data_IF_026054947116
#
_entry.id   IF_026054947116
#
_cell.length_a   1.000
_cell.length_b   1.000
_cell.length_c   1.000
_cell.angle_alpha   90.00
_cell.angle_beta   90.00
_cell.angle_gamma   90.00
#
_symmetry.space_group_name_H-M   'P 1'
#
loop_
_entity.id
_entity.type
_entity.pdbx_description
1 polymer ?
#
# COMPACT_ATOMS: atom_id res chain seq x y z
N UNK A 1 7.62 -8.72 -32.01
CA UNK A 1 7.21 -7.14 -31.80
C UNK A 1 7.79 -6.70 -30.11
N UNK A 2 8.07 -4.95 -30.41
CA UNK A 2 8.63 -4.42 -29.90
C UNK A 2 7.62 -3.73 -28.92
N UNK A 3 6.73 -4.16 -27.74
CA UNK A 3 5.66 -3.82 -26.73
C UNK A 3 6.89 -3.46 -26.05
N UNK A 4 6.40 -1.67 -25.74
CA UNK A 4 7.37 -0.88 -24.82
C UNK A 4 6.23 -1.84 -23.08
N UNK A 5 7.03 -2.57 -22.17
CA UNK A 5 7.05 -2.86 -21.34
C UNK A 5 6.38 -2.08 -20.44
N UNK A 6 6.43 -0.61 -20.12
CA UNK A 6 6.12 0.28 -19.29
C UNK A 6 4.63 0.87 -20.04
N UNK A 7 4.53 0.27 -21.05
CA UNK A 7 3.07 1.19 -21.97
C UNK A 7 1.73 0.69 -20.83
N UNK A 8 2.03 -0.24 -20.25
CA UNK A 8 0.81 -0.80 -19.16
C UNK A 8 0.65 0.82 -17.76
N UNK A 9 1.67 1.05 -17.76
CA UNK A 9 1.77 2.32 -16.62
C UNK A 9 1.80 3.60 -16.96
N UNK A 10 1.10 3.88 -18.45
CA UNK A 10 0.63 4.88 -18.55
C UNK A 10 -0.57 5.07 -18.62
N UNK A 11 -0.97 6.45 -17.87
CA UNK A 11 -2.36 6.82 -17.30
C UNK A 11 -3.42 6.50 -18.59
N UNK A 12 -4.21 6.22 -18.69
CA UNK A 12 -4.98 5.84 -19.63
C UNK A 12 -5.85 7.30 -19.52
N UNK A 13 -6.08 7.55 -21.00
CA UNK A 13 -7.01 8.79 -21.07
C UNK A 13 -8.23 8.64 -22.20
N UNK A 14 -9.70 8.72 -21.68
CA UNK A 14 -10.58 8.80 -22.42
C UNK A 14 -11.11 10.07 -22.88
N UNK A 15 -11.32 10.17 -24.37
CA UNK A 15 -11.78 11.90 -24.73
C UNK A 15 -11.09 12.84 -24.33
N UNK A 16 -9.32 12.60 -24.04
CA UNK A 16 -8.66 13.46 -23.51
C UNK A 16 -8.66 13.74 -22.03
N UNK A 17 -9.49 12.69 -21.13
CA UNK A 17 -9.97 13.14 -19.84
C UNK A 17 -9.39 11.90 -19.14
N UNK A 18 -7.93 12.48 -18.13
CA UNK A 18 -7.76 11.29 -17.12
C UNK A 18 -8.87 10.56 -16.63
N UNK A 19 -8.38 9.44 -16.73
CA UNK A 19 -9.74 8.08 -16.44
C UNK A 19 -9.26 8.07 -15.11
N UNK A 20 -8.02 8.41 -13.96
CA UNK A 20 -6.87 7.41 -13.39
C UNK A 20 -7.96 7.84 -12.17
N UNK A 21 -8.57 9.34 -12.08
CA UNK A 21 -9.78 9.84 -10.70
C UNK A 21 -11.02 8.64 -10.36
N UNK A 22 -11.52 8.22 -11.75
CA UNK A 22 -12.70 7.13 -11.75
C UNK A 22 -12.15 5.82 -11.43
N UNK A 23 -11.09 5.33 -11.56
CA UNK A 23 -10.29 4.23 -11.32
C UNK A 23 -10.21 4.36 -9.69
N UNK A 24 -9.66 5.48 -9.70
CA UNK A 24 -9.54 5.66 -7.44
C UNK A 24 -10.75 5.31 -7.10
N UNK A 25 -11.47 6.40 -8.03
CA UNK A 25 -13.00 5.71 -6.75
C UNK A 25 -13.84 4.59 -6.98
N UNK A 26 -13.10 3.48 -8.01
CA UNK A 26 -14.17 2.35 -8.44
C UNK A 26 -13.57 1.49 -7.26
N UNK A 27 -12.80 1.66 -6.06
CA UNK A 27 -13.03 0.83 -4.81
C UNK A 27 -13.88 1.14 -4.06
N UNK A 28 -14.49 1.68 -3.73
CA UNK A 28 -15.62 2.62 -3.07
C UNK A 28 -16.78 2.19 -2.98
N UNK A 29 -17.31 1.75 -4.38
CA UNK A 29 -18.23 1.35 -5.15
C UNK A 29 -18.54 -0.09 -4.60
N UNK A 30 -16.99 -0.92 -4.45
CA UNK A 30 -17.36 -2.42 -3.69
C UNK A 30 -17.48 -2.33 -2.48
N UNK A 31 -17.50 -1.55 -1.91
CA UNK A 31 -18.05 -1.35 -0.27
C UNK A 31 -19.61 -0.64 -0.26
N UNK A 32 -20.43 -1.37 -0.15
CA UNK A 32 -21.72 -0.62 -0.18
C UNK A 32 -22.20 -0.73 1.23
N UNK A 33 -22.81 0.66 1.87
CA UNK A 33 -22.89 0.86 2.86
C UNK A 33 -24.27 -0.64 3.75
N UNK A 34 -24.49 -1.18 4.56
CA UNK A 34 -25.45 -1.94 4.71
C UNK A 34 -26.33 -1.01 5.93
N UNK A 35 -27.09 -0.80 4.30
CA UNK A 35 -28.64 -0.20 4.96
C UNK A 35 -29.94 -1.33 5.28
N UNK A 36 -29.47 -2.50 5.78
CA UNK A 36 -30.75 -3.62 5.91
C UNK A 36 -30.28 -4.14 7.14
N UNK A 37 -31.24 -4.36 7.96
CA UNK A 37 -31.23 -5.31 8.76
C UNK A 37 -30.79 -6.94 9.07
N UNK A 38 -31.35 -7.23 7.97
CA UNK A 38 -30.51 -8.81 7.15
C UNK A 38 -29.67 -8.37 6.24
N UNK A 39 -28.36 -8.64 6.01
CA UNK A 39 -27.55 -8.24 5.10
C UNK A 39 -27.66 -9.27 4.23
N UNK A 40 -27.32 -8.97 3.14
CA UNK A 40 -26.38 -10.38 1.74
C UNK A 40 -25.38 -10.95 2.20
N UNK A 41 -24.53 -11.97 1.84
CA UNK A 41 -23.73 -13.09 2.16
C UNK A 41 -22.39 -12.28 1.64
N UNK A 42 -22.60 -11.67 0.51
CA UNK A 42 -21.30 -10.51 0.54
C UNK A 42 -21.24 -9.80 0.81
N UNK A 43 -22.34 -8.74 1.96
CA UNK A 43 -22.26 -7.94 2.70
C UNK A 43 -21.39 -8.56 3.88
N UNK A 44 -21.91 -9.08 4.68
CA UNK A 44 -21.71 -10.32 5.88
C UNK A 44 -20.39 -10.62 5.75
N UNK A 45 -19.40 -10.93 4.81
CA UNK A 45 -18.11 -11.37 4.34
C UNK A 45 -17.44 -10.24 4.52
N UNK A 46 -17.76 -9.22 3.78
CA UNK A 46 -17.10 -7.47 4.24
C UNK A 46 -16.95 -7.24 5.57
N UNK A 47 -17.93 -6.86 6.01
CA UNK A 47 -18.12 -6.61 7.53
C UNK A 47 -17.35 -7.68 8.36
N UNK A 48 -17.41 -9.37 8.46
CA UNK A 48 -16.49 -10.26 9.31
C UNK A 48 -14.67 -9.80 8.80
N UNK A 49 -14.84 -9.59 7.46
CA UNK A 49 -13.14 -9.01 7.16
C UNK A 49 -12.80 -7.76 7.85
N UNK A 50 -13.85 -6.57 7.61
CA UNK A 50 -13.48 -5.26 8.46
C UNK A 50 -13.58 -5.53 9.89
N UNK A 51 -14.19 -6.56 10.51
CA UNK A 51 -13.82 -6.58 12.09
C UNK A 51 -12.49 -6.78 12.05
N UNK A 52 -12.52 -8.14 11.30
CA UNK A 52 -11.61 -8.89 11.89
C UNK A 52 -9.77 -7.76 11.86
N UNK A 53 -9.65 -7.07 10.45
CA UNK A 53 -8.75 -5.90 10.34
C UNK A 53 -8.74 -5.23 11.63
N UNK A 54 -9.85 -4.62 12.02
CA UNK A 54 -9.93 -3.46 13.16
C UNK A 54 -9.53 -4.16 14.42
N UNK A 55 -10.15 -5.26 14.76
CA UNK A 55 -9.87 -6.16 15.78
C UNK A 55 -8.10 -6.17 16.12
N UNK A 56 -7.42 -6.81 15.12
CA UNK A 56 -6.01 -6.66 14.73
C UNK A 56 -5.42 -5.42 15.01
N UNK A 57 -5.64 -4.63 14.39
CA UNK A 57 -5.36 -3.25 14.28
C UNK A 57 -5.11 -2.27 15.76
N UNK A 58 -6.95 -2.39 16.46
CA UNK A 58 -7.33 -1.62 17.59
C UNK A 58 -6.21 -2.35 18.92
N UNK A 59 -5.92 -3.72 18.72
CA UNK A 59 -5.08 -4.04 19.75
C UNK A 59 -4.11 -3.72 20.12
N UNK A 60 -3.41 -2.85 19.32
CA UNK A 60 -1.85 -2.32 19.72
C UNK A 60 -2.56 -0.56 20.24
N UNK A 61 -3.40 0.05 19.84
CA UNK A 61 -3.62 1.65 20.53
C UNK A 61 -4.61 1.16 21.58
N UNK A 62 -3.94 2.68 22.40
CA UNK A 62 -4.72 3.39 23.38
C UNK A 62 -5.72 3.58 22.68
N UNK A 63 -6.89 4.28 23.71
CA UNK A 63 -8.21 4.89 24.06
C UNK A 63 -7.99 5.90 23.10
N UNK A 64 -6.82 7.01 22.93
CA UNK A 64 -6.92 7.94 22.11
C UNK A 64 -6.44 7.38 20.47
N UNK A 65 -5.81 6.17 20.12
CA UNK A 65 -5.60 6.28 19.18
C UNK A 65 -6.44 5.37 18.58
N UNK A 66 -7.56 4.62 18.81
CA UNK A 66 -9.03 4.27 18.46
C UNK A 66 -9.68 5.32 17.80
N UNK A 67 -9.21 6.63 17.92
CA UNK A 67 -9.90 7.41 17.14
C UNK A 67 -9.75 7.71 15.75
N UNK A 68 -8.67 7.00 15.42
CA UNK A 68 -8.14 6.95 14.07
C UNK A 68 -8.34 5.62 13.33
N UNK A 69 -9.30 4.48 14.15
CA UNK A 69 -9.61 3.33 13.34
C UNK A 69 -10.56 3.18 12.40
N UNK A 70 -11.36 3.99 11.74
CA UNK A 70 -11.85 4.43 10.72
C UNK A 70 -11.02 4.84 9.56
N UNK A 71 -9.97 5.28 10.12
CA UNK A 71 -9.33 5.97 8.96
C UNK A 71 -7.98 4.84 8.97
N UNK A 72 -7.60 3.89 9.71
CA UNK A 72 -6.59 2.76 9.37
C UNK A 72 -7.00 1.58 8.82
N UNK A 73 -8.99 1.59 8.71
CA UNK A 73 -9.80 0.33 8.43
C UNK A 73 -9.97 0.76 7.23
N UNK A 74 -9.95 1.92 6.57
CA UNK A 74 -10.45 2.32 5.40
C UNK A 74 -9.45 1.94 4.08
N UNK A 75 -8.03 2.73 4.94
CA UNK A 75 -6.91 2.65 4.07
C UNK A 75 -6.59 0.89 3.71
N UNK A 76 -6.80 0.64 5.38
CA UNK A 76 -5.99 -0.94 4.22
C UNK A 76 -6.73 -1.57 3.16
N UNK A 77 -8.42 -1.07 3.45
CA UNK A 77 -9.36 -1.90 2.46
C UNK A 77 -9.19 -1.21 0.97
N UNK A 78 -9.14 0.26 1.42
CA UNK A 78 -8.45 0.59 0.07
C UNK A 78 -7.29 0.51 -1.22
N UNK A 79 -6.16 0.05 0.05
CA UNK A 79 -4.84 -0.35 -0.48
C UNK A 79 -4.99 -2.17 -1.29
N UNK A 80 -5.85 -2.69 -0.38
CA UNK A 80 -6.04 -3.81 -0.74
C UNK A 80 -6.63 -4.54 -1.71
N UNK A 81 -7.99 -3.70 -1.96
CA UNK A 81 -8.66 -3.80 -3.33
C UNK A 81 -7.91 -2.76 -4.25
N UNK A 82 -7.24 -1.95 -4.30
CA UNK A 82 -6.36 -1.21 -5.49
C UNK A 82 -5.74 -2.15 -6.05
N UNK A 83 -5.26 -3.08 -4.92
CA UNK A 83 -3.96 -3.77 -5.44
C UNK A 83 -4.65 -5.32 -5.95
N UNK A 84 -5.36 -5.69 -5.29
CA UNK A 84 -6.26 -6.47 -5.74
C UNK A 84 -6.78 -6.66 -7.15
N UNK A 85 -7.38 -5.33 -7.52
CA UNK A 85 -8.07 -4.82 -8.95
C UNK A 85 -7.29 -5.04 -9.97
N UNK A 86 -6.19 -4.53 -9.43
CA UNK A 86 -4.62 -4.16 -10.12
C UNK A 86 -4.12 -5.25 -10.93
N UNK A 87 -4.45 -6.92 -10.24
CA UNK A 87 -3.87 -8.09 -11.07
C UNK A 87 -5.02 -8.78 -11.73
N UNK A 88 -6.00 -7.88 -12.33
CA UNK A 88 -6.66 -8.93 -13.80
C UNK A 88 -5.95 -7.92 -14.67
N UNK A 89 -6.04 -8.80 -15.78
CA UNK A 89 -5.52 -8.49 -16.92
C UNK A 89 -5.98 -7.24 -17.61
N UNK A 90 -4.71 -6.55 -18.10
CA UNK A 90 -5.01 -5.03 -18.49
C UNK A 90 -6.07 -3.89 -17.93
N UNK A 91 -6.20 -4.25 -16.52
CA UNK A 91 -6.25 -3.41 -15.48
C UNK A 91 -5.00 -2.12 -15.00
N UNK A 92 -5.27 -1.29 -15.02
CA UNK A 92 -4.34 -0.11 -14.40
C UNK A 92 -4.57 0.27 -13.06
N UNK A 93 -3.32 0.26 -12.76
CA UNK A 93 -3.22 -0.26 -11.17
C UNK A 93 -2.90 1.40 -10.44
N UNK A 94 -3.45 2.09 -10.36
CA UNK A 94 -3.07 3.66 -9.53
C UNK A 94 -1.90 3.71 -8.58
N UNK A 95 -1.66 2.23 -7.89
CA UNK A 95 -1.12 2.25 -6.84
C UNK A 95 0.60 1.86 -7.10
N UNK A 96 0.93 1.83 -8.95
CA UNK A 96 1.74 1.74 -9.44
C UNK A 96 2.58 3.38 -9.79
N UNK A 97 1.22 4.55 -9.63
CA UNK A 97 2.07 5.69 -9.35
C UNK A 97 2.30 6.15 -8.24
N UNK A 98 3.87 6.57 -8.12
CA UNK A 98 4.61 7.30 -7.27
C UNK A 98 3.47 8.34 -6.52
N UNK A 99 3.06 9.25 -7.79
CA UNK A 99 2.21 9.95 -7.06
C UNK A 99 1.13 9.78 -6.23
N UNK A 100 0.21 9.19 -6.18
CA UNK A 100 -0.82 8.99 -5.94
C UNK A 100 -0.31 7.92 -4.13
N UNK A 101 0.93 6.93 -4.03
CA UNK A 101 0.91 6.74 -3.30
C UNK A 101 1.74 7.50 -2.10
N UNK A 102 2.70 8.45 -2.81
CA UNK A 102 2.90 9.64 -1.93
C UNK A 102 1.76 10.36 -1.50
N UNK A 103 0.79 10.79 -2.34
CA UNK A 103 -0.73 11.80 -1.66
C UNK A 103 -1.11 10.92 -0.50
N UNK A 104 -1.02 9.58 -0.54
CA UNK A 104 -1.46 9.18 0.89
C UNK A 104 -0.60 9.00 1.70
N UNK A 105 0.73 8.65 2.14
CA UNK A 105 1.50 8.31 2.77
C UNK A 105 2.04 9.84 3.32
N UNK A 106 2.07 10.96 3.15
CA UNK A 106 2.52 12.30 3.68
C UNK A 106 1.64 12.78 4.44
N UNK A 107 0.23 12.85 3.75
CA UNK A 107 -0.79 13.84 4.97
C UNK A 107 -0.66 12.69 6.01
N UNK A 108 -0.76 11.04 6.35
CA UNK A 108 -0.91 10.25 7.13
C UNK A 108 0.30 11.00 7.81
N UNK A 109 1.33 10.81 7.75
CA UNK A 109 2.67 10.85 8.48
C UNK A 109 2.53 11.85 9.28
N UNK A 110 2.37 13.41 8.23
CA UNK A 110 2.09 14.95 8.91
C UNK A 110 1.03 14.80 10.11
N UNK A 111 -0.14 14.14 9.92
CA UNK A 111 -1.27 13.99 10.91
C UNK A 111 -0.90 12.92 12.05
N UNK A 112 -0.32 12.93 11.87
CA UNK A 112 0.46 11.24 13.02
C UNK A 112 1.66 12.20 13.76
N UNK A 113 2.33 12.84 12.97
CA UNK A 113 3.45 13.97 14.07
C UNK A 113 2.97 14.96 14.57
N UNK A 114 2.13 15.56 13.70
CA UNK A 114 1.38 16.85 14.36
C UNK A 114 0.67 16.72 15.20
N UNK A 115 0.19 15.27 15.88
CA UNK A 115 -0.63 14.66 17.01
C UNK A 115 0.73 14.44 17.78
N UNK A 116 1.51 14.06 17.84
CA UNK A 116 2.88 14.02 18.41
C UNK A 116 3.45 14.82 19.35
N UNK A 117 3.35 16.59 18.42
CA UNK A 117 3.82 17.73 19.13
C UNK A 117 2.80 18.32 19.97
N UNK A 118 1.35 18.10 19.24
CA UNK A 118 -0.17 18.74 20.28
C UNK A 118 -0.11 17.35 22.24
N UNK A 119 -0.11 16.52 21.73
CA UNK A 119 -0.45 15.62 22.78
C UNK A 119 1.11 15.37 23.87
N UNK A 120 2.02 15.14 23.26
CA UNK A 120 3.25 14.49 23.85
C UNK A 120 4.60 15.48 23.13
N UNK A 121 4.47 17.34 24.20
CA UNK A 121 6.00 17.84 23.05
C UNK A 121 6.86 17.55 23.34
N UNK A 122 7.27 17.55 24.86
CA UNK A 122 8.22 16.84 25.81
C UNK A 122 8.94 15.72 25.39
N UNK A 123 7.82 14.35 24.60
CA UNK A 123 8.16 13.08 24.60
C UNK A 123 9.51 13.46 23.34
N UNK A 124 7.90 13.84 22.07
CA UNK A 124 8.16 14.13 20.43
C UNK A 124 10.06 14.81 20.48
N UNK A 125 10.08 15.76 21.61
CA UNK A 125 11.63 16.59 21.42
C UNK A 125 12.40 15.80 21.98
N UNK A 126 12.06 14.99 23.11
CA UNK A 126 13.25 14.20 23.07
C UNK A 126 13.56 12.54 22.43
N UNK A 127 12.79 12.49 21.37
CA UNK A 127 12.71 11.45 20.62
C UNK A 127 14.07 11.66 19.75
N UNK A 128 14.06 12.86 19.52
CA UNK A 128 15.33 13.65 18.63
C UNK A 128 16.89 13.65 19.36
N UNK A 129 16.44 13.41 20.48
CA UNK A 129 18.37 13.37 21.51
C UNK A 129 17.89 12.21 22.42
N UNK A 130 19.13 11.12 21.85
CA UNK A 130 18.78 9.42 22.33
C UNK A 130 19.41 10.01 23.74
N UNK A 131 19.27 9.43 24.93
CA UNK A 131 19.62 9.80 26.23
C UNK A 131 21.15 9.07 26.28
N UNK A 132 21.80 9.61 26.71
CA UNK A 132 23.45 9.27 27.37
C UNK A 132 24.49 9.58 25.83
N UNK A 133 23.87 10.21 25.05
CA UNK A 133 25.07 10.75 24.01
C UNK A 133 25.71 12.14 24.87
N UNK A 134 27.41 11.86 23.87
CA UNK A 134 28.61 12.92 24.41
C UNK A 134 28.07 14.17 23.42
N UNK A 135 27.96 15.35 24.32
CA UNK A 135 27.67 16.72 23.53
C UNK A 135 28.35 17.17 22.44
N UNK A 136 29.36 16.41 21.97
CA UNK A 136 29.98 17.24 20.88
C UNK A 136 29.10 16.29 19.43
N UNK A 137 28.35 15.32 19.91
CA UNK A 137 28.03 14.34 18.95
C UNK A 137 26.42 14.66 18.70
N UNK A 138 26.17 15.29 19.69
CA UNK A 138 24.48 16.22 19.91
C UNK A 138 24.03 16.65 18.43
N UNK A 139 24.39 17.46 17.80
CA UNK A 139 23.98 18.36 16.64
C UNK A 139 23.80 17.41 15.26
N UNK A 140 24.85 16.53 14.98
CA UNK A 140 24.69 15.17 13.88
C UNK A 140 24.36 14.49 14.23
N UNK A 141 23.30 14.17 15.63
CA UNK A 141 22.62 13.09 15.87
C UNK A 141 21.03 13.58 15.67
N UNK A 142 20.63 14.79 15.83
CA UNK A 142 19.81 15.77 15.67
C UNK A 142 19.30 15.85 13.89
N UNK A 143 20.30 15.93 13.27
CA UNK A 143 20.35 16.67 11.53
C UNK A 143 20.08 14.82 11.23
N UNK A 144 20.44 13.97 11.72
CA UNK A 144 20.03 12.33 11.18
C UNK A 144 18.94 11.84 11.20
N UNK A 145 18.91 12.26 12.66
CA UNK A 145 17.19 12.04 12.97
C UNK A 145 15.86 12.83 12.61
N UNK A 146 16.26 13.96 12.11
CA UNK A 146 14.87 15.06 11.35
C UNK A 146 15.28 13.90 9.60
N UNK A 147 16.40 13.63 9.50
CA UNK A 147 16.37 13.41 8.17
C UNK A 147 15.49 11.91 8.29
N UNK A 148 15.95 10.82 8.96
CA UNK A 148 15.37 9.51 9.45
C UNK A 148 13.59 9.78 9.24
N UNK A 149 13.29 10.91 9.89
CA UNK A 149 11.76 11.04 10.08
C UNK A 149 11.06 11.36 8.65
N UNK A 150 11.84 11.93 8.06
CA UNK A 150 11.42 12.63 6.40
C UNK A 150 11.40 11.51 5.38
N UNK A 151 12.09 10.76 5.94
CA UNK A 151 12.47 9.13 4.58
C UNK A 151 11.32 8.63 5.01
N UNK A 152 10.66 8.10 6.45
CA UNK A 152 9.70 7.30 6.79
C UNK A 152 8.40 7.47 5.73
N UNK A 153 8.12 8.39 5.34
CA UNK A 153 6.58 8.78 4.17
C UNK A 153 7.10 8.32 3.20
N UNK A 154 8.83 8.65 2.30
CA UNK A 154 8.93 7.91 1.14
C UNK A 154 9.21 6.79 1.09
N UNK A 155 9.58 5.88 2.35
CA UNK A 155 9.85 4.53 2.15
C UNK A 155 8.38 3.86 2.30
N UNK A 156 7.70 4.29 2.97
CA UNK A 156 6.18 3.25 2.60
C UNK A 156 6.00 3.69 1.53
N UNK A 157 6.04 5.16 0.56
CA UNK A 157 5.40 5.59 -0.65
C UNK A 157 6.04 4.25 -2.35
N UNK A 158 7.82 4.36 -1.55
CA UNK A 158 8.45 3.63 -2.50
C UNK A 158 8.07 2.39 -2.85
N UNK A 159 8.25 1.39 -1.56
CA UNK A 159 7.99 0.09 -1.38
C UNK A 159 6.55 -0.27 -1.41
N UNK A 160 5.69 0.71 -1.72
CA UNK A 160 4.29 -0.15 -2.36
C UNK A 160 4.19 0.35 -3.80
N UNK A 161 4.85 1.11 -4.48
CA UNK A 161 5.05 1.46 -5.60
C UNK A 161 5.91 0.45 -6.50
N UNK A 162 7.34 -0.02 -6.05
CA UNK A 162 8.21 -0.65 -6.77
C UNK A 162 7.73 -2.30 -6.45
N UNK A 163 7.25 -2.53 -5.50
CA UNK A 163 6.75 -4.21 -5.35
C UNK A 163 5.93 -4.52 -6.19
N UNK A 164 4.49 -3.59 -6.27
CA UNK A 164 3.26 -3.76 -7.25
C UNK A 164 4.31 -3.35 -9.27
N UNK A 165 5.03 -2.34 -9.13
CA UNK A 165 5.73 -2.07 -10.69
C UNK A 165 6.76 -3.76 -10.94
N UNK A 166 7.18 -4.04 -10.14
CA UNK A 166 8.16 -5.19 -10.37
C UNK A 166 7.28 -6.33 -10.94
N UNK A 167 6.37 -6.70 -9.95
CA UNK A 167 5.39 -7.83 -9.87
C UNK A 167 4.69 -8.05 -11.18
N UNK A 168 4.39 -6.30 -11.79
CA UNK A 168 3.57 -6.36 -13.27
C UNK A 168 4.72 -6.68 -13.92
N UNK A 169 5.72 -6.26 -13.81
CA UNK A 169 6.87 -6.56 -14.92
C UNK A 169 7.24 -8.02 -15.30
N UNK A 170 7.50 -8.33 -14.48
CA UNK A 170 7.88 -10.34 -14.17
C UNK A 170 6.87 -10.54 -14.62
N UNK A 171 5.71 -10.65 -14.44
CA UNK A 171 4.39 -11.61 -15.55
C UNK A 171 4.62 -11.03 -16.83
N UNK A 172 4.67 -9.85 -17.19
CA UNK A 172 4.84 -9.35 -18.56
C UNK A 172 5.99 -10.04 -19.55
N UNK A 173 6.98 -9.95 -18.45
CA UNK A 173 8.43 -10.73 -19.04
C UNK A 173 8.48 -12.24 -19.65
N UNK A 174 7.64 -12.82 -18.33
CA UNK A 174 7.86 -14.05 -18.62
C UNK A 174 6.44 -14.84 -19.20
N UNK A 175 5.27 -13.92 -19.39
CA UNK A 175 4.38 -14.17 -20.14
C UNK A 175 4.83 -13.89 -22.06
N UNK A 176 4.97 -13.28 -21.77
CA UNK A 176 5.94 -12.84 -22.93
C UNK A 176 6.79 -13.79 -23.64
N UNK A 177 7.70 -14.11 -22.90
CA UNK A 177 8.74 -15.24 -22.51
C UNK A 177 7.89 -16.83 -23.22
N UNK A 178 6.85 -16.86 -22.25
CA UNK A 178 5.75 -18.17 -22.75
C UNK A 178 5.39 -18.48 -24.24
N UNK A 179 4.95 -17.34 -24.77
CA UNK A 179 4.07 -17.32 -25.91
C UNK A 179 5.49 -17.57 -26.90
N UNK A 180 6.62 -16.78 -26.55
CA UNK A 180 7.77 -17.28 -27.50
C UNK A 180 8.25 -18.80 -27.70
N UNK A 181 8.35 -19.14 -26.10
CA UNK A 181 8.85 -20.42 -26.36
C UNK A 181 7.17 -21.81 -26.86
N UNK A 182 5.95 -21.09 -26.73
CA UNK A 182 5.09 -22.15 -27.45
C UNK A 182 5.71 -22.28 -29.17
N UNK A 183 6.34 -21.66 -29.58
CA UNK A 183 6.57 -21.79 -30.99
C UNK A 183 7.89 -22.76 -31.27
N UNK A 184 8.62 -22.55 -30.47
CA UNK A 184 9.52 -23.70 -30.02
C UNK A 184 9.44 -25.06 -30.16
N UNK A 185 9.21 -25.52 -28.58
CA UNK A 185 9.22 -26.84 -27.92
C UNK A 185 8.01 -26.23 -26.78
N UNK A 186 7.50 -27.40 -26.85
CA UNK A 186 6.04 -27.34 -26.08
C UNK A 186 6.64 -27.94 -24.64
N UNK A 187 7.23 -28.50 -24.82
CA UNK A 187 8.20 -29.21 -22.85
C UNK A 187 8.52 -27.66 -22.11
N UNK A 188 9.57 -26.94 -22.87
CA UNK A 188 9.88 -25.77 -22.34
C UNK A 188 8.82 -24.89 -22.42
N UNK A 189 7.85 -24.51 -22.69
CA UNK A 189 6.39 -23.97 -22.60
C UNK A 189 5.79 -24.15 -21.24
N UNK A 190 5.88 -25.31 -21.19
CA UNK A 190 4.67 -25.35 -20.14
C UNK A 190 5.12 -25.47 -18.68
N UNK A 191 6.59 -25.52 -18.50
CA UNK A 191 7.79 -25.46 -17.53
C UNK A 191 7.41 -23.85 -17.51
N UNK A 192 7.64 -23.03 -18.27
CA UNK A 192 7.33 -21.55 -18.09
C UNK A 192 6.38 -21.44 -17.74
N UNK A 193 5.52 -21.82 -18.25
CA UNK A 193 3.68 -21.70 -17.52
C UNK A 193 3.64 -21.88 -16.43
N UNK A 194 3.96 -23.17 -15.85
CA UNK A 194 3.85 -23.42 -14.21
C UNK A 194 4.59 -22.51 -13.36
N UNK A 195 5.82 -21.50 -13.97
CA UNK A 195 6.21 -20.76 -13.65
C UNK A 195 6.06 -19.63 -13.22
N UNK A 196 4.90 -18.93 -14.93
CA UNK A 196 4.10 -18.07 -14.80
C UNK A 196 2.72 -17.67 -13.47
N UNK A 197 2.06 -19.40 -13.47
CA UNK A 197 0.91 -19.84 -12.64
C UNK A 197 1.94 -19.00 -11.24
N UNK A 198 2.66 -20.02 -10.90
CA UNK A 198 3.23 -19.53 -9.79
C UNK A 198 3.85 -18.20 -9.17
N UNK A 199 3.99 -17.37 -10.22
CA UNK A 199 4.39 -16.03 -9.82
C UNK A 199 3.34 -15.55 -9.66
N UNK A 200 2.02 -15.73 -10.30
CA UNK A 200 1.05 -14.60 -10.50
C UNK A 200 0.11 -15.35 -9.00
N UNK A 201 0.01 -16.30 -8.12
CA UNK A 201 0.31 -16.38 -6.54
C UNK A 201 0.60 -15.99 -5.99
N UNK A 202 2.43 -15.62 -5.90
CA UNK A 202 3.18 -14.88 -5.26
C UNK A 202 2.84 -13.26 -5.05
N UNK A 203 2.27 -12.92 -6.57
CA UNK A 203 1.91 -11.48 -6.24
C UNK A 203 0.68 -11.12 -5.81
N UNK A 204 -0.43 -12.23 -5.88
CA UNK A 204 -1.57 -12.11 -5.32
C UNK A 204 -1.14 -11.41 -3.48
N UNK A 205 -0.05 -12.68 -3.02
CA UNK A 205 0.30 -12.78 -1.79
C UNK A 205 0.59 -11.24 -1.18
N UNK A 206 1.90 -11.09 -2.10
CA UNK A 206 3.15 -9.60 -2.21
C UNK A 206 1.89 -8.42 -1.76
N UNK A 207 0.39 -8.57 -2.47
CA UNK A 207 -0.30 -7.18 -2.65
C UNK A 207 -1.11 -7.38 -1.43
N UNK A 208 -1.91 -8.31 -0.76
CA UNK A 208 -2.35 -8.28 0.50
C UNK A 208 -1.47 -8.41 1.60
N UNK A 209 -0.01 -8.70 1.71
CA UNK A 209 0.88 -8.44 2.94
C UNK A 209 1.22 -7.05 2.41
N UNK A 210 0.98 -6.36 1.48
CA UNK A 210 2.08 -5.18 1.09
C UNK A 210 0.66 -4.00 1.61
N UNK A 211 -0.54 -4.09 1.30
CA UNK A 211 -1.47 -3.19 1.95
C UNK A 211 -1.53 -3.48 3.74
N UNK A 212 -1.69 -4.71 4.33
CA UNK A 212 -1.29 -4.83 5.62
C UNK A 212 -0.21 -4.14 6.19
N UNK A 213 0.87 -4.22 5.53
CA UNK A 213 2.09 -3.72 6.20
C UNK A 213 2.22 -1.71 6.13
N UNK A 214 1.32 -1.09 5.02
CA UNK A 214 1.43 0.06 4.65
C UNK A 214 0.72 0.57 6.14
N UNK A 215 -0.22 0.05 6.19
CA UNK A 215 -0.87 0.51 7.65
C UNK A 215 -1.03 -0.39 8.76
N UNK A 216 0.06 -1.09 8.59
CA UNK A 216 0.63 -1.60 9.93
C UNK A 216 1.65 -0.85 10.69
N UNK A 217 2.54 0.17 9.42
CA UNK A 217 3.49 0.94 9.55
C UNK A 217 3.22 2.29 10.24
N UNK A 218 1.92 2.77 9.02
CA UNK A 218 0.83 4.24 10.10
C UNK A 218 0.49 4.00 11.08
N UNK A 219 0.07 2.72 11.33
CA UNK A 219 -0.29 2.47 12.70
C UNK A 219 0.15 2.82 14.10
N UNK A 220 1.92 2.13 13.93
CA UNK A 220 2.87 2.18 14.83
C UNK A 220 3.22 3.46 14.91
N UNK A 221 3.38 4.11 14.05
CA UNK A 221 3.75 5.83 13.76
C UNK A 221 2.70 6.35 14.94
N UNK A 222 1.49 6.04 14.83
CA UNK A 222 0.35 6.64 15.23
C UNK A 222 0.66 6.17 16.86
N UNK A 223 0.91 5.05 17.33
CA UNK A 223 1.13 4.36 18.32
C UNK A 223 2.20 5.33 19.45
N UNK A 224 3.13 5.59 18.63
CA UNK A 224 4.52 6.36 19.34
C UNK A 224 4.55 7.15 19.73
N UNK A 225 3.89 8.78 18.44
CA UNK A 225 3.01 9.75 18.98
C UNK A 225 1.43 9.95 19.62
N UNK A 226 1.18 9.09 20.28
CA UNK A 226 0.11 8.65 21.09
C UNK A 226 -0.32 7.67 22.15
#
# INVERSE_FOLDING_TARGET
>A
MNENLFASFITPTMMGLPIVVLIIMFPSILFPSATRLINNRLITMQQWLIQLTTKQMMSIHTKKGQTWALMLTSLIMFIGSTNLLGLLPHSFTPTTQLSTNLGMAIPLWAGTVILGFRYKTKASLAHFLPQGTPLPLIPMLIIIETISLLIQPMALAVRLTANITAGHLLIHLIGGATLALMDISMTTASITFIILVLLTVLEFAVALIQAYVFTLLVSLYLHDNT
#
